data_IF_207511119195
#
_entry.id   IF_207511119195
#
_cell.length_a   1.000
_cell.length_b   1.000
_cell.length_c   1.000
_cell.angle_alpha   90.00
_cell.angle_beta   90.00
_cell.angle_gamma   90.00
#
_symmetry.space_group_name_H-M   'P 1'
#
loop_
_entity.id
_entity.type
_entity.pdbx_description
1 polymer ?
#
# COMPACT_ATOMS: atom_id res chain seq x y z
N UNK A 1 -25.92 -15.70 -23.92
CA UNK A 1 -26.20 -16.53 -22.74
C UNK A 1 -25.02 -17.02 -22.56
N UNK A 2 -23.50 -17.20 -22.77
CA UNK A 2 -22.43 -17.50 -23.23
C UNK A 2 -21.95 -16.99 -22.33
N UNK A 3 -21.37 -15.92 -21.49
CA UNK A 3 -20.90 -15.07 -21.32
C UNK A 3 -21.18 -15.11 -19.44
N UNK A 4 -22.50 -15.42 -19.22
CA UNK A 4 -23.12 -15.43 -17.84
C UNK A 4 -23.06 -16.87 -17.16
N UNK A 5 -22.89 -17.49 -18.17
CA UNK A 5 -22.74 -18.86 -17.47
C UNK A 5 -20.89 -18.80 -17.64
N UNK A 6 -19.95 -18.53 -18.09
CA UNK A 6 -18.57 -18.40 -18.00
C UNK A 6 -18.34 -17.81 -16.69
N UNK A 7 -18.94 -16.71 -16.38
CA UNK A 7 -18.57 -15.59 -15.59
C UNK A 7 -19.05 -16.75 -14.12
N UNK A 8 -20.25 -16.99 -14.04
CA UNK A 8 -20.63 -18.10 -12.53
C UNK A 8 -19.38 -19.20 -12.39
N UNK A 9 -19.18 -19.62 -13.75
CA UNK A 9 -17.75 -20.55 -13.62
C UNK A 9 -16.27 -20.25 -13.19
N UNK A 10 -16.23 -18.64 -13.84
CA UNK A 10 -15.07 -18.12 -13.16
C UNK A 10 -15.19 -17.51 -11.52
N UNK A 11 -16.72 -16.79 -11.20
CA UNK A 11 -17.39 -16.49 -9.58
C UNK A 11 -16.35 -17.94 -8.69
N UNK A 12 -16.86 -19.42 -8.86
CA UNK A 12 -16.66 -20.30 -8.19
C UNK A 12 -15.28 -21.05 -8.11
N UNK A 13 -14.45 -20.23 -9.37
CA UNK A 13 -12.67 -20.10 -9.14
C UNK A 13 -12.40 -19.39 -8.60
N UNK A 14 -12.41 -18.28 -8.10
CA UNK A 14 -12.31 -17.37 -7.71
C UNK A 14 -12.90 -17.30 -6.43
N UNK A 15 -12.99 -17.75 -5.15
CA UNK A 15 -13.80 -17.66 -4.14
C UNK A 15 -14.50 -16.63 -4.48
N UNK A 16 -15.69 -17.05 -5.72
CA UNK A 16 -16.73 -15.70 -5.38
C UNK A 16 -16.35 -14.18 -6.54
N UNK A 17 -15.32 -13.93 -6.26
CA UNK A 17 -15.01 -12.67 -7.46
C UNK A 17 -15.22 -12.65 -8.50
N UNK A 18 -15.76 -11.68 -8.80
CA UNK A 18 -16.26 -11.29 -10.43
C UNK A 18 -15.21 -10.14 -10.81
N UNK A 19 -13.97 -10.00 -10.46
CA UNK A 19 -12.64 -9.25 -10.34
C UNK A 19 -12.10 -10.03 -11.59
N UNK A 20 -12.04 -9.74 -13.10
CA UNK A 20 -10.82 -10.32 -13.88
C UNK A 20 -9.98 -9.40 -14.07
N UNK A 21 -8.83 -10.02 -13.58
CA UNK A 21 -6.99 -9.30 -13.36
C UNK A 21 -7.00 -8.63 -14.72
N UNK A 22 -6.15 -7.96 -14.61
CA UNK A 22 -5.88 -7.25 -16.56
C UNK A 22 -4.35 -8.16 -17.24
N UNK A 23 -3.73 -9.07 -16.13
CA UNK A 23 -2.78 -9.70 -17.04
C UNK A 23 -3.37 -10.96 -17.13
N UNK A 24 -4.69 -11.69 -16.69
CA UNK A 24 -5.61 -12.50 -17.11
C UNK A 24 -5.84 -12.45 -18.88
N UNK A 25 -4.65 -12.84 -19.59
CA UNK A 25 -4.85 -12.99 -20.85
C UNK A 25 -6.37 -14.09 -21.73
N UNK A 26 -6.43 -14.76 -20.75
CA UNK A 26 -7.10 -15.85 -21.28
C UNK A 26 -8.65 -15.40 -20.96
N UNK A 27 -8.70 -14.67 -20.44
CA UNK A 27 -10.55 -13.99 -20.34
C UNK A 27 -10.54 -12.58 -19.91
N UNK A 28 -9.70 -11.69 -21.22
CA UNK A 28 -9.65 -10.98 -21.61
C UNK A 28 -11.00 -10.17 -21.99
N UNK A 29 -11.91 -11.33 -22.90
CA UNK A 29 -13.10 -11.39 -23.98
C UNK A 29 -14.02 -11.19 -22.93
N UNK A 30 -13.81 -12.05 -21.85
CA UNK A 30 -15.22 -11.64 -20.78
C UNK A 30 -15.12 -10.64 -19.96
N UNK A 31 -13.77 -10.32 -19.48
CA UNK A 31 -13.78 -8.69 -18.86
C UNK A 31 -14.25 -7.93 -19.94
N UNK A 32 -13.89 -7.67 -21.37
CA UNK A 32 -14.58 -6.82 -21.83
C UNK A 32 -16.34 -6.79 -22.01
N UNK A 33 -16.95 -7.90 -21.77
CA UNK A 33 -18.14 -8.09 -21.50
C UNK A 33 -18.53 -7.74 -20.62
N UNK A 34 -17.93 -7.96 -19.41
CA UNK A 34 -18.54 -7.54 -17.88
C UNK A 34 -18.46 -5.95 -18.25
N UNK A 35 -17.27 -5.33 -18.46
CA UNK A 35 -17.15 -3.88 -18.56
C UNK A 35 -18.28 -2.67 -19.41
N UNK A 36 -18.49 -3.79 -20.66
CA UNK A 36 -19.40 -3.51 -21.08
C UNK A 36 -21.26 -3.08 -20.40
N UNK A 37 -21.17 -4.28 -19.12
CA UNK A 37 -22.37 -4.24 -18.74
C UNK A 37 -22.49 -3.13 -17.58
N UNK A 38 -20.95 -3.18 -17.37
CA UNK A 38 -20.91 -1.69 -16.07
C UNK A 38 -21.16 -0.20 -16.10
N UNK A 39 -20.71 0.18 -17.58
CA UNK A 39 -21.40 0.78 -18.25
C UNK A 39 -22.96 0.91 -18.80
N UNK A 40 -23.10 0.27 -19.45
CA UNK A 40 -24.93 0.17 -19.47
C UNK A 40 -25.84 0.08 -18.22
N UNK A 41 -25.13 -0.11 -17.51
CA UNK A 41 -25.45 -0.36 -15.87
C UNK A 41 -25.78 1.41 -15.61
N UNK A 42 -24.34 1.65 -15.47
CA UNK A 42 -23.86 3.28 -14.85
C UNK A 42 -24.97 4.29 -15.96
N UNK A 43 -24.47 4.26 -17.21
CA UNK A 43 -25.31 4.87 -17.97
C UNK A 43 -26.91 5.01 -17.95
N UNK A 44 -27.65 3.96 -17.61
CA UNK A 44 -28.86 3.51 -17.25
C UNK A 44 -29.58 4.12 -15.77
N UNK A 45 -28.77 4.10 -14.86
CA UNK A 45 -28.63 4.77 -13.54
C UNK A 45 -29.05 6.35 -13.67
N UNK A 46 -27.72 6.53 -14.65
CA UNK A 46 -27.48 8.53 -14.89
C UNK A 46 -28.84 8.71 -16.24
N UNK A 47 -29.47 7.83 -16.24
CA UNK A 47 -31.02 8.33 -17.06
C UNK A 47 -30.31 8.91 -18.75
N UNK A 48 -29.13 8.51 -19.16
CA UNK A 48 -28.86 8.83 -20.67
C UNK A 48 -29.45 8.00 -21.61
N UNK A 49 -30.53 8.63 -22.41
CA UNK A 49 -31.00 8.68 -23.07
C UNK A 49 -30.97 7.44 -24.45
N UNK A 50 -29.43 7.60 -24.43
CA UNK A 50 -29.04 6.83 -25.89
C UNK A 50 -28.15 6.11 -25.22
N UNK A 51 -27.96 4.90 -24.19
CA UNK A 51 -27.04 3.71 -23.76
C UNK A 51 -26.25 3.15 -24.61
N UNK A 52 -25.19 2.84 -25.31
CA UNK A 52 -24.02 2.73 -26.03
C UNK A 52 -24.36 1.12 -25.74
N UNK A 53 -24.87 0.06 -24.75
CA UNK A 53 -25.64 -0.87 -24.34
C UNK A 53 -25.99 -0.87 -24.11
N UNK A 54 -27.49 -1.62 -24.84
CA UNK A 54 -28.93 -2.20 -24.47
C UNK A 54 -28.83 -2.87 -23.19
N UNK A 55 -29.34 -2.54 -21.93
CA UNK A 55 -29.14 -3.22 -20.71
C UNK A 55 -30.99 -3.37 -20.59
N UNK A 56 -30.88 -4.39 -20.48
CA UNK A 56 -32.61 -5.13 -19.71
C UNK A 56 -32.79 -5.11 -18.35
N UNK A 57 -33.77 -4.94 -17.69
CA UNK A 57 -34.00 -4.95 -16.40
C UNK A 57 -33.87 -6.47 -15.74
N UNK A 58 -34.32 -7.37 -17.26
CA UNK A 58 -34.19 -9.00 -16.65
C UNK A 58 -32.35 -8.97 -16.83
N UNK A 59 -31.69 -8.65 -17.59
CA UNK A 59 -30.16 -9.26 -17.09
C UNK A 59 -29.30 -8.62 -16.09
N UNK A 60 -29.71 -7.18 -15.77
CA UNK A 60 -29.52 -6.65 -14.09
C UNK A 60 -30.28 -8.06 -13.03
N UNK A 61 -31.19 -8.34 -13.05
CA UNK A 61 -31.77 -8.99 -12.20
C UNK A 61 -31.16 -10.27 -12.01
N UNK A 62 -30.27 -11.08 -13.33
CA UNK A 62 -29.95 -12.31 -13.66
C UNK A 62 -28.39 -12.19 -13.26
N UNK A 63 -27.87 -10.58 -13.07
CA UNK A 63 -25.96 -10.38 -12.46
C UNK A 63 -26.57 -10.09 -11.00
N UNK A 64 -27.50 -9.64 -10.84
CA UNK A 64 -28.06 -9.24 -9.30
C UNK A 64 -27.76 -10.63 -8.35
N UNK A 65 -28.60 -11.21 -8.99
CA UNK A 65 -28.56 -12.90 -8.38
C UNK A 65 -27.90 -13.69 -8.34
N UNK A 66 -26.33 -13.30 -8.87
CA UNK A 66 -25.10 -14.01 -9.09
C UNK A 66 -24.21 -13.09 -8.19
N UNK A 67 -24.58 -12.17 -7.50
CA UNK A 67 -23.39 -11.19 -6.77
C UNK A 67 -22.70 -10.42 -7.61
N UNK A 68 -23.00 -10.11 -9.09
CA UNK A 68 -22.24 -9.53 -9.59
C UNK A 68 -21.76 -7.80 -9.26
N UNK A 69 -20.23 -7.40 -8.91
CA UNK A 69 -20.24 -6.20 -8.49
C UNK A 69 -20.35 -5.19 -9.88
N UNK A 70 -21.27 -4.03 -10.05
CA UNK A 70 -21.26 -3.43 -10.59
C UNK A 70 -20.16 -1.67 -10.56
N UNK A 71 -19.94 -1.52 -9.65
CA UNK A 71 -19.10 -0.88 -9.29
C UNK A 71 -17.39 -1.41 -8.49
N UNK A 72 -16.44 -1.07 -8.94
CA UNK A 72 -15.48 -1.85 -8.76
C UNK A 72 -14.74 -1.24 -7.76
N UNK A 73 -14.37 0.37 -8.55
CA UNK A 73 -13.71 1.15 -6.99
C UNK A 73 -14.63 1.32 -5.50
N UNK A 74 -15.79 0.99 -5.34
CA UNK A 74 -16.59 0.79 -4.09
C UNK A 74 -15.95 -0.50 -3.73
N UNK A 75 -15.97 -1.53 -3.64
CA UNK A 75 -16.00 -2.96 -3.70
C UNK A 75 -14.16 -2.90 -3.09
N UNK A 76 -13.12 -2.63 -4.24
CA UNK A 76 -12.12 -2.25 -3.58
C UNK A 76 -11.51 -1.83 -2.52
N UNK A 77 -12.54 -0.49 -2.64
CA UNK A 77 -12.81 0.46 -1.36
C UNK A 77 -13.01 -0.29 0.14
N UNK A 78 -13.84 -0.63 0.04
CA UNK A 78 -14.53 -1.44 0.92
C UNK A 78 -13.54 -3.35 1.61
N UNK A 79 -12.45 -3.77 0.63
CA UNK A 79 -12.18 -4.76 0.92
C UNK A 79 -10.83 -3.97 1.39
N UNK A 80 -10.44 -3.18 0.66
CA UNK A 80 -9.16 -2.48 1.70
C UNK A 80 -9.40 -2.16 2.99
N UNK A 81 -10.83 -1.24 3.31
CA UNK A 81 -11.13 -1.29 4.77
C UNK A 81 -10.97 -2.02 5.38
N UNK A 82 -11.56 -3.52 5.07
CA UNK A 82 -11.96 -4.28 5.87
C UNK A 82 -10.30 -4.97 6.11
N UNK A 83 -9.55 -5.35 5.50
CA UNK A 83 -8.05 -5.52 5.12
C UNK A 83 -7.53 -4.70 6.34
N UNK A 84 -7.37 -3.36 6.72
CA UNK A 84 -6.69 -2.38 7.35
C UNK A 84 -7.79 -2.40 8.63
N UNK A 85 -9.25 -3.09 9.21
CA UNK A 85 -9.58 -3.51 10.43
C UNK A 85 -9.30 -4.72 11.30
N UNK A 86 -9.01 -5.66 9.94
CA UNK A 86 -8.43 -6.86 10.26
C UNK A 86 -6.79 -6.81 10.89
N UNK A 87 -5.86 -5.80 9.85
CA UNK A 87 -4.85 -5.62 10.66
C UNK A 87 -4.59 -4.79 12.18
N UNK A 88 -5.22 -4.01 11.97
CA UNK A 88 -5.96 -3.13 13.58
C UNK A 88 -6.44 -4.19 14.42
N UNK A 89 -6.56 -5.92 14.00
CA UNK A 89 -6.90 -6.79 15.11
C UNK A 89 -6.33 -7.81 15.22
N UNK A 90 -5.58 -8.23 14.49
CA UNK A 90 -4.09 -8.40 14.19
C UNK A 90 -2.61 -7.48 14.68
N UNK A 91 -3.08 -6.82 16.13
CA UNK A 91 -2.12 -6.17 16.26
C UNK A 91 -0.54 -5.84 15.91
N UNK A 92 -0.31 -5.40 15.00
CA UNK A 92 0.92 -4.73 14.89
C UNK A 92 0.57 -3.13 15.36
N UNK A 93 0.32 -3.54 16.50
CA UNK A 93 0.33 -2.10 17.22
C UNK A 93 2.11 -2.07 17.50
N UNK A 94 2.09 -0.74 16.27
CA UNK A 94 3.70 -0.46 16.68
C UNK A 94 3.80 -0.36 18.26
N UNK A 95 5.24 -0.10 18.71
CA UNK A 95 5.87 -0.57 19.77
C UNK A 95 5.34 0.51 20.76
N UNK A 96 4.24 -0.50 21.83
CA UNK A 96 3.47 0.60 23.26
C UNK A 96 4.28 1.56 23.59
N UNK A 97 3.53 2.22 24.35
CA UNK A 97 4.56 3.73 25.03
C UNK A 97 5.38 3.28 25.50
N UNK A 98 4.84 2.08 26.29
CA UNK A 98 6.16 1.56 27.40
C UNK A 98 7.27 0.68 26.66
N UNK A 99 7.34 0.16 25.28
CA UNK A 99 8.50 -0.43 24.50
C UNK A 99 9.45 0.85 24.16
N UNK A 100 8.97 1.89 23.58
CA UNK A 100 9.22 3.03 23.30
C UNK A 100 9.65 3.77 24.55
N UNK A 101 9.24 3.76 25.91
CA UNK A 101 10.35 4.08 27.16
C UNK A 101 11.23 3.62 27.40
N UNK A 102 11.22 2.15 27.21
CA UNK A 102 12.29 0.64 27.29
C UNK A 102 13.53 1.47 26.36
N UNK A 103 13.26 1.94 25.00
CA UNK A 103 13.77 2.20 24.24
C UNK A 103 14.77 3.51 24.29
N UNK A 104 13.94 4.44 24.67
CA UNK A 104 14.58 5.33 25.44
C UNK A 104 15.34 5.81 26.72
N UNK A 105 14.60 4.86 27.67
CA UNK A 105 15.15 4.48 28.85
C UNK A 105 17.22 4.11 28.20
N UNK A 106 17.06 3.43 27.26
CA UNK A 106 18.70 2.63 27.22
C UNK A 106 19.18 3.41 26.34
N UNK A 107 18.40 4.24 25.40
CA UNK A 107 19.22 5.40 24.43
C UNK A 107 19.91 6.48 25.38
N UNK A 108 18.74 6.88 27.36
CA UNK A 108 20.07 7.26 27.79
C UNK A 108 20.91 6.72 28.76
N UNK A 109 21.03 6.00 28.86
CA UNK A 109 21.19 5.04 29.58
C UNK A 109 23.30 4.87 28.59
N UNK A 110 23.18 4.48 27.27
CA UNK A 110 24.30 4.92 26.63
C UNK A 110 24.64 6.47 26.24
N UNK A 111 24.07 7.27 26.72
CA UNK A 111 24.68 8.58 26.80
C UNK A 111 24.13 9.22 25.50
N UNK A 112 23.12 8.80 24.72
CA UNK A 112 22.76 9.24 23.66
C UNK A 112 21.21 10.24 24.31
N UNK A 113 21.17 11.38 24.43
CA UNK A 113 20.57 12.34 24.19
C UNK A 113 19.12 12.70 23.59
N UNK A 114 17.62 11.89 23.47
CA UNK A 114 16.75 11.63 22.83
C UNK A 114 16.11 13.06 21.96
N UNK A 115 16.52 14.12 22.99
CA UNK A 115 16.12 15.82 22.11
C UNK A 115 17.29 16.28 21.05
N UNK A 116 18.05 15.52 20.70
CA UNK A 116 19.37 15.63 19.81
C UNK A 116 18.48 15.54 18.35
N UNK A 117 18.50 16.25 18.19
CA UNK A 117 17.83 16.03 16.78
C UNK A 117 18.61 15.49 15.94
N UNK A 118 18.47 14.30 14.86
CA UNK A 118 19.15 13.38 13.95
C UNK A 118 19.61 14.45 12.43
N UNK A 119 21.36 14.18 12.65
CA UNK A 119 22.21 14.86 12.04
C UNK A 119 21.50 14.72 10.62
N UNK A 120 21.79 16.25 10.30
CA UNK A 120 21.20 16.38 8.50
C UNK A 120 21.86 15.40 7.86
N UNK A 121 23.23 15.39 7.56
CA UNK A 121 23.20 14.32 6.54
C UNK A 121 22.55 12.07 6.65
N UNK A 122 22.07 12.31 8.15
CA UNK A 122 20.84 10.81 7.86
C UNK A 122 19.41 11.23 7.31
N UNK A 123 19.38 12.37 7.18
CA UNK A 123 18.34 12.38 6.44
C UNK A 123 18.32 13.28 5.13
N UNK A 124 19.14 13.79 4.50
CA UNK A 124 19.74 13.83 2.86
C UNK A 124 20.74 12.92 2.45
N UNK A 125 20.58 11.53 3.27
CA UNK A 125 20.69 10.28 1.75
C UNK A 125 22.43 10.42 1.45
N UNK A 126 23.23 11.13 2.17
CA UNK A 126 24.29 11.77 1.60
C UNK A 126 25.24 10.36 2.48
N UNK A 127 24.86 9.13 2.23
CA UNK A 127 26.46 7.97 2.23
C UNK A 127 27.83 8.51 2.49
N UNK A 128 28.36 8.96 3.04
CA UNK A 128 29.27 9.68 2.83
C UNK A 128 30.92 8.67 3.45
N UNK A 129 29.90 7.73 3.69
CA UNK A 129 31.07 6.53 3.87
C UNK A 129 30.58 5.59 3.28
N UNK A 130 32.19 4.96 2.25
CA UNK A 130 31.91 3.79 1.76
C UNK A 130 32.27 2.97 2.47
N UNK A 131 31.00 1.87 2.51
CA UNK A 131 31.50 0.19 3.58
C UNK A 131 32.70 -0.11 3.54
N UNK A 132 33.80 0.04 2.06
CA UNK A 132 35.07 -0.58 2.65
C UNK A 132 35.99 0.32 3.44
N UNK A 133 35.42 1.61 3.81
CA UNK A 133 36.81 2.58 4.51
C UNK A 133 36.59 2.60 6.36
N UNK A 134 35.53 1.45 6.37
CA UNK A 134 34.95 1.38 7.93
C UNK A 134 36.02 0.15 8.40
N UNK A 135 36.58 -0.94 7.80
CA UNK A 135 37.07 -1.85 7.61
C UNK A 135 38.40 -2.18 8.88
N UNK A 136 39.14 -0.60 9.12
CA UNK A 136 40.50 -0.95 9.79
C UNK A 136 40.43 0.38 10.82
N UNK A 137 39.35 0.84 11.62
CA UNK A 137 38.56 1.83 12.32
C UNK A 137 38.41 1.23 14.01
N UNK A 138 39.34 0.87 14.66
CA UNK A 138 39.39 0.68 15.78
C UNK A 138 37.86 1.66 16.79
N UNK A 139 37.77 0.99 17.89
CA UNK A 139 36.22 1.43 18.55
C UNK A 139 37.17 2.99 19.41
N UNK A 140 38.00 3.45 19.52
CA UNK A 140 38.92 3.97 20.12
C UNK A 140 38.98 5.42 19.48
N UNK A 141 39.47 4.73 17.59
CA UNK A 141 39.28 5.95 16.86
C UNK A 141 38.12 6.66 16.49
N UNK A 142 36.96 5.36 16.26
CA UNK A 142 36.08 6.03 16.12
C UNK A 142 35.33 6.96 16.95
N UNK A 143 35.47 6.93 18.42
CA UNK A 143 34.99 7.62 19.68
C UNK A 143 36.12 9.22 19.32
N UNK A 144 36.84 9.50 19.16
CA UNK A 144 38.25 10.25 19.14
C UNK A 144 37.44 11.21 17.69
N UNK A 145 37.17 10.43 16.66
CA UNK A 145 36.60 11.65 15.47
C UNK A 145 34.96 11.93 15.75
N UNK A 146 34.26 11.65 16.81
CA UNK A 146 33.68 11.95 17.55
C UNK A 146 33.21 12.94 18.11
N UNK A 147 34.52 13.11 19.02
CA UNK A 147 34.37 13.98 20.27
C UNK A 147 35.85 15.23 20.07
N UNK A 148 36.58 15.19 18.60
CA UNK A 148 36.90 15.99 18.35
C UNK A 148 36.30 17.19 18.08
N UNK A 149 36.04 18.13 19.09
CA UNK A 149 35.46 19.29 18.94
C UNK A 149 36.06 20.04 17.74
N UNK A 150 35.43 20.84 16.64
CA UNK A 150 36.04 21.61 16.08
C UNK A 150 36.58 22.75 16.49
N UNK A 151 37.57 22.63 16.96
CA UNK A 151 39.04 23.67 17.34
C UNK A 151 39.15 23.81 16.29
N UNK A 152 39.11 24.96 15.56
CA UNK A 152 40.32 25.44 14.58
C UNK A 152 39.44 26.87 13.92
N UNK A 153 39.77 27.77 14.43
CA UNK A 153 39.32 29.12 14.66
C UNK A 153 40.87 29.50 13.89
N UNK A 154 40.54 29.61 12.53
CA UNK A 154 41.28 30.04 11.58
C UNK A 154 40.80 30.78 10.30
N UNK A 155 40.16 32.26 10.72
CA UNK A 155 40.14 33.62 10.02
C UNK A 155 41.45 33.84 9.95
N UNK A 156 42.17 33.58 8.57
CA UNK A 156 43.52 33.72 8.82
C UNK A 156 43.26 34.83 6.97
N UNK A 157 42.89 36.00 6.95
CA UNK A 157 43.24 36.87 5.90
C UNK A 157 42.64 37.30 4.57
#
# INVERSE_FOLDING_TARGET
>A
FTYLKRLKKYMKRNNGSCIVPYTDTSNRDLRKWMDRQRIGYSELQRGVPFSSVRMTKERIKELDKIGFVWNLREETKKKRLEERRQKDEVGDSGPTSEDWSSLFESMKEKGIDPSVAPKPSWVDGVDELSPDDLGDLTDDDIMDLWNDEDDDDDDEW
#
